data_IF_288834323699
#
_entry.id   IF_288834323699
#
_cell.length_a   1.000
_cell.length_b   1.000
_cell.length_c   1.000
_cell.angle_alpha   90.00
_cell.angle_beta   90.00
_cell.angle_gamma   90.00
#
_symmetry.space_group_name_H-M   'P 1'
#
loop_
_entity.id
_entity.type
_entity.pdbx_description
1 polymer ?
#
# COMPACT_ATOMS: atom_id res chain seq x y z
N UNK A 1 -23.64 -2.10 -1.64
CA UNK A 1 -22.99 -3.41 -1.48
C UNK A 1 -22.00 -3.07 -1.10
N UNK A 2 -21.67 -4.06 0.23
CA UNK A 2 -20.07 -4.24 1.02
C UNK A 2 -19.94 -5.57 0.19
N UNK A 3 -18.57 -4.69 -0.71
CA UNK A 3 -18.06 -6.03 -1.75
C UNK A 3 -16.74 -6.99 -0.62
N UNK A 4 -16.99 -7.91 -0.04
CA UNK A 4 -16.04 -8.60 0.73
C UNK A 4 -14.96 -7.72 0.81
N UNK A 5 -14.12 -7.46 2.35
CA UNK A 5 -13.10 -8.16 2.88
C UNK A 5 -12.01 -8.81 1.94
N UNK A 6 -11.44 -8.23 0.67
CA UNK A 6 -10.18 -8.62 0.46
C UNK A 6 -9.17 -8.23 1.57
N UNK A 7 -8.61 -10.03 1.60
CA UNK A 7 -7.38 -9.85 2.90
C UNK A 7 -7.15 -8.33 2.95
N UNK A 8 -6.65 -7.67 2.04
CA UNK A 8 -5.75 -6.50 1.89
C UNK A 8 -6.33 -5.12 1.55
N UNK A 9 -6.41 -4.24 2.75
CA UNK A 9 -6.68 -2.60 1.90
C UNK A 9 -5.76 -1.96 1.14
N UNK A 10 -5.49 -1.97 0.28
CA UNK A 10 -4.56 -1.05 -0.71
C UNK A 10 -5.20 0.62 -0.49
N UNK A 11 -4.62 1.18 0.52
CA UNK A 11 -4.64 2.66 0.23
C UNK A 11 -3.46 3.61 -0.96
N UNK A 12 -3.21 4.03 -1.66
CA UNK A 12 -2.29 4.88 -1.91
C UNK A 12 -2.59 6.68 -2.41
N UNK A 13 -1.78 6.88 -2.07
CA UNK A 13 -2.23 8.67 -1.88
C UNK A 13 -0.87 9.67 -2.41
N UNK A 14 -1.27 10.54 -3.25
CA UNK A 14 -0.16 11.60 -3.67
C UNK A 14 0.50 12.30 -2.53
N UNK A 15 1.92 12.65 -2.37
CA UNK A 15 2.19 13.74 -1.92
C UNK A 15 3.22 14.56 -2.92
N UNK A 16 3.05 15.69 -2.53
CA UNK A 16 3.51 16.76 -2.98
C UNK A 16 3.85 17.68 -1.91
N UNK A 17 5.47 17.63 -1.57
CA UNK A 17 5.92 18.86 -1.15
C UNK A 17 6.88 19.59 -1.47
N UNK A 18 7.58 20.63 -1.02
CA UNK A 18 8.25 22.01 -1.76
C UNK A 18 9.48 21.65 -2.35
N UNK A 19 10.48 20.48 -2.09
CA UNK A 19 11.31 19.44 -2.27
C UNK A 19 11.31 18.40 -2.79
N UNK A 20 10.08 17.58 -3.19
CA UNK A 20 9.66 16.10 -3.38
C UNK A 20 8.26 15.79 -3.88
N UNK A 21 8.24 15.60 -4.77
CA UNK A 21 6.54 14.86 -5.18
C UNK A 21 6.72 13.45 -5.67
N UNK A 22 5.64 12.40 -4.84
CA UNK A 22 5.64 11.03 -5.35
C UNK A 22 4.38 10.69 -4.83
N UNK A 23 4.21 9.30 -4.58
CA UNK A 23 3.34 8.74 -4.24
C UNK A 23 3.47 7.34 -3.37
N UNK A 24 2.45 7.44 -2.07
CA UNK A 24 2.95 6.23 -0.77
C UNK A 24 1.44 5.60 -1.03
N UNK A 25 1.95 4.14 -0.83
CA UNK A 25 0.64 3.10 -0.63
C UNK A 25 1.24 2.57 0.83
N UNK A 26 -0.41 2.46 1.53
CA UNK A 26 -0.47 1.42 2.82
C UNK A 26 -0.86 0.34 2.04
N UNK A 27 -0.53 -0.95 2.72
CA UNK A 27 -1.44 -2.31 2.43
C UNK A 27 -1.74 -2.43 3.82
N UNK A 28 -2.77 -2.20 4.65
CA UNK A 28 -3.39 -3.09 5.27
C UNK A 28 -4.02 -4.38 5.59
N UNK A 29 -3.19 -5.15 6.22
CA UNK A 29 -4.24 -6.53 6.63
C UNK A 29 -4.96 -6.58 7.46
N UNK A 30 -6.64 -6.38 6.96
CA UNK A 30 -7.62 -6.83 7.82
C UNK A 30 -7.72 -7.61 8.60
N UNK A 31 -6.93 -8.83 8.63
CA UNK A 31 -7.29 -9.70 9.50
C UNK A 31 -6.53 -9.63 10.82
N UNK A 32 -5.03 -9.14 10.58
CA UNK A 32 -3.76 -8.77 11.47
C UNK A 32 -3.93 -7.31 12.31
N UNK A 33 -4.38 -6.40 11.36
CA UNK A 33 -4.44 -5.26 11.54
C UNK A 33 -2.93 -4.76 10.88
N UNK A 34 -2.07 -5.35 10.61
CA UNK A 34 -1.00 -4.65 10.30
C UNK A 34 -0.84 -3.91 8.88
N UNK A 35 0.38 -2.65 9.11
CA UNK A 35 -0.38 -1.95 8.10
C UNK A 35 1.15 -1.62 7.38
N UNK A 36 1.57 -2.05 5.88
CA UNK A 36 2.85 -2.27 5.27
C UNK A 36 2.59 -0.70 4.34
N UNK A 37 3.86 0.08 4.87
CA UNK A 37 4.04 1.34 3.61
C UNK A 37 4.68 1.25 2.73
N UNK A 38 4.94 1.45 1.29
CA UNK A 38 5.99 1.92 0.79
C UNK A 38 5.85 3.03 -0.12
N UNK A 39 6.58 3.62 -0.54
CA UNK A 39 6.82 5.07 -1.38
C UNK A 39 7.73 4.83 -2.59
N UNK A 40 7.32 5.59 -3.85
CA UNK A 40 7.73 5.66 -5.48
C UNK A 40 7.34 6.51 -5.94
N UNK A 41 7.96 6.83 -7.05
CA UNK A 41 7.91 8.43 -8.45
C UNK A 41 6.47 7.63 -9.32
N UNK A 42 6.03 6.68 -8.64
CA UNK A 42 4.68 6.27 -9.26
C UNK A 42 3.68 5.73 -8.29
N UNK A 43 2.29 5.61 -8.44
CA UNK A 43 1.26 4.75 -7.60
C UNK A 43 1.73 3.36 -7.87
N UNK A 44 2.10 3.07 -8.81
CA UNK A 44 2.58 1.77 -9.37
C UNK A 44 3.48 0.83 -8.31
N UNK A 45 4.74 2.30 -8.52
CA UNK A 45 6.12 1.46 -7.76
C UNK A 45 5.69 1.65 -6.21
N UNK A 46 5.15 2.78 -5.65
CA UNK A 46 4.90 2.75 -3.94
C UNK A 46 4.15 1.52 -3.67
N UNK A 47 2.77 1.03 -4.74
CA UNK A 47 2.12 -0.59 -4.44
C UNK A 47 3.10 -1.59 -3.90
N UNK A 48 4.01 -1.88 -5.41
CA UNK A 48 4.60 -3.00 -5.09
C UNK A 48 6.23 -2.66 -4.17
N UNK A 49 6.23 -1.93 -3.70
CA UNK A 49 7.08 -1.34 -2.42
C UNK A 49 6.43 -1.79 -1.10
N UNK A 50 5.53 -1.90 -1.30
CA UNK A 50 4.41 -1.99 -0.08
C UNK A 50 3.89 -3.47 -0.36
N UNK A 51 3.99 -4.10 -1.17
CA UNK A 51 4.06 -5.66 -1.22
C UNK A 51 5.20 -6.43 -0.78
N UNK A 52 6.44 -5.61 -1.45
CA UNK A 52 7.37 -6.17 -0.64
C UNK A 52 7.48 -6.01 0.28
N UNK A 53 7.21 -5.60 1.62
CA UNK A 53 6.80 -5.82 3.00
C UNK A 53 5.94 -6.34 3.34
N UNK A 54 4.84 -6.87 2.65
CA UNK A 54 4.05 -7.95 3.13
C UNK A 54 5.02 -9.30 3.07
N UNK A 55 4.58 -10.32 4.57
CA UNK A 55 5.32 -11.64 4.29
C UNK A 55 4.59 -12.31 3.04
N UNK A 56 5.19 -12.81 2.22
CA UNK A 56 5.28 -13.54 0.64
C UNK A 56 4.69 -14.44 0.70
N UNK A 57 3.71 -15.31 2.24
CA UNK A 57 3.19 -16.12 2.14
C UNK A 57 1.99 -15.85 1.87
N UNK A 58 1.44 -14.22 2.23
CA UNK A 58 0.38 -13.61 2.42
C UNK A 58 0.16 -12.80 1.14
N UNK A 59 0.73 -12.82 -0.15
CA UNK A 59 0.87 -11.73 -1.15
C UNK A 59 -0.14 -12.49 -2.12
N UNK A 60 -0.75 -11.54 -3.10
CA UNK A 60 -1.74 -12.70 -3.60
C UNK A 60 -1.10 -12.59 -5.33
#
# INVERSE_FOLDING_TARGET
MPKNNERFDVQTKSYWTLFASGYEATIRDNNTGKEYYGSGSTPKLARDSAWKKVPSKDRP
#
